data_IF_567200537594
#
_entry.id   IF_567200537594
#
_cell.length_a   1.000
_cell.length_b   1.000
_cell.length_c   1.000
_cell.angle_alpha   90.00
_cell.angle_beta   90.00
_cell.angle_gamma   90.00
#
_symmetry.space_group_name_H-M   'P 1'
#
loop_
_entity.id
_entity.type
_entity.pdbx_description
1 polymer ?
#
# COMPACT_ATOMS: atom_id res chain seq x y z
N UNK A 1 38.86 12.48 -50.27
CA UNK A 1 36.85 12.90 -50.71
C UNK A 1 36.82 13.05 -49.37
N UNK A 2 35.94 14.48 -49.32
CA UNK A 2 35.82 15.68 -48.34
C UNK A 2 34.31 15.38 -48.24
N UNK A 3 33.90 15.14 -46.77
CA UNK A 3 32.22 15.24 -46.40
C UNK A 3 31.85 16.52 -46.67
N UNK A 4 30.63 16.53 -46.97
CA UNK A 4 30.47 18.58 -46.65
C UNK A 4 29.91 18.69 -45.14
N UNK A 5 30.02 19.46 -44.87
CA UNK A 5 29.10 20.45 -43.59
C UNK A 5 27.83 20.89 -44.23
N UNK A 6 26.95 20.34 -44.10
CA UNK A 6 25.36 20.50 -44.04
C UNK A 6 25.26 21.40 -43.27
N UNK A 7 24.99 23.04 -43.11
CA UNK A 7 24.29 24.25 -42.08
C UNK A 7 23.20 24.26 -42.51
N UNK A 8 22.26 23.47 -41.96
CA UNK A 8 20.92 23.76 -41.85
C UNK A 8 20.41 24.94 -41.31
N UNK A 9 20.36 26.12 -42.30
CA UNK A 9 20.25 27.16 -41.85
C UNK A 9 18.35 27.46 -41.13
N UNK A 10 17.82 26.92 -39.80
CA UNK A 10 16.48 27.23 -39.29
C UNK A 10 15.72 28.13 -40.01
N UNK A 11 14.63 28.05 -40.78
CA UNK A 11 13.61 28.55 -41.36
C UNK A 11 13.19 29.73 -40.34
N UNK A 12 12.46 31.08 -39.80
CA UNK A 12 12.08 31.48 -39.40
C UNK A 12 11.05 31.10 -38.75
N UNK A 13 9.93 30.12 -39.41
CA UNK A 13 9.00 29.58 -39.11
C UNK A 13 9.40 28.90 -37.83
N UNK A 14 10.49 27.86 -38.32
CA UNK A 14 10.82 26.97 -36.85
C UNK A 14 11.09 27.56 -35.55
N UNK A 15 11.99 28.49 -35.45
CA UNK A 15 12.17 29.40 -34.57
C UNK A 15 10.70 30.25 -33.44
N UNK A 16 9.89 30.67 -34.03
CA UNK A 16 8.47 31.21 -33.81
C UNK A 16 7.27 29.63 -33.53
N UNK A 17 7.44 28.75 -33.74
CA UNK A 17 6.95 27.53 -33.38
C UNK A 17 7.37 27.13 -32.01
N UNK A 18 9.11 27.36 -32.20
CA UNK A 18 9.58 26.83 -30.67
C UNK A 18 9.32 27.83 -29.92
N UNK A 19 9.59 29.00 -29.46
CA UNK A 19 9.22 30.72 -28.85
C UNK A 19 7.81 30.19 -28.50
N UNK A 20 6.53 29.56 -29.35
CA UNK A 20 5.45 29.85 -29.14
C UNK A 20 5.08 28.73 -27.96
N UNK A 21 5.59 27.60 -28.31
CA UNK A 21 5.64 26.23 -27.60
C UNK A 21 6.38 26.52 -26.11
N UNK A 22 7.52 27.56 -26.36
CA UNK A 22 7.78 27.76 -24.57
C UNK A 22 7.26 28.51 -23.83
N UNK A 23 6.30 29.46 -24.54
CA UNK A 23 5.83 30.58 -24.30
C UNK A 23 4.29 29.78 -23.83
N UNK A 24 3.39 28.74 -24.16
CA UNK A 24 2.46 28.34 -23.74
C UNK A 24 2.63 27.39 -22.55
N UNK A 25 4.30 27.06 -22.80
CA UNK A 25 4.73 25.68 -21.33
C UNK A 25 4.61 27.05 -20.31
N UNK A 26 5.64 28.19 -20.79
CA UNK A 26 5.61 29.01 -19.50
C UNK A 26 4.34 29.47 -18.55
N UNK A 27 3.20 29.74 -19.64
CA UNK A 27 2.01 30.13 -19.22
C UNK A 27 1.16 29.21 -18.61
N UNK A 28 1.17 27.79 -19.11
CA UNK A 28 0.86 26.94 -18.05
C UNK A 28 1.06 26.61 -16.95
N UNK A 29 2.32 26.61 -16.77
CA UNK A 29 3.25 26.89 -15.21
C UNK A 29 3.04 27.85 -14.46
N UNK A 30 2.34 28.85 -15.26
CA UNK A 30 1.94 30.12 -14.01
C UNK A 30 0.26 30.25 -14.05
N UNK A 31 -0.32 29.30 -14.81
CA UNK A 31 -1.97 29.20 -13.97
C UNK A 31 -1.37 28.16 -12.98
N UNK A 32 -1.30 26.93 -13.43
CA UNK A 32 -1.25 25.53 -12.40
C UNK A 32 -0.62 26.02 -11.31
N UNK A 33 0.71 26.86 -11.12
CA UNK A 33 1.55 27.07 -10.11
C UNK A 33 1.33 28.56 -9.75
N UNK A 34 0.43 29.09 -9.02
CA UNK A 34 0.53 30.74 -9.05
C UNK A 34 1.51 30.93 -8.01
N UNK A 35 1.75 30.14 -7.20
CA UNK A 35 2.08 30.51 -5.64
C UNK A 35 3.58 29.31 -5.54
N UNK A 36 4.51 29.22 -6.35
CA UNK A 36 5.77 28.66 -5.76
C UNK A 36 6.85 29.32 -5.71
N UNK A 37 6.53 30.75 -5.03
CA UNK A 37 7.88 32.09 -4.30
C UNK A 37 7.89 31.25 -3.13
N UNK A 38 8.46 30.09 -2.36
CA UNK A 38 8.96 30.31 -1.58
C UNK A 38 9.62 28.83 -1.56
N UNK A 39 11.03 29.12 -1.43
CA UNK A 39 12.59 28.16 -1.38
C UNK A 39 13.14 28.14 -2.42
N UNK A 40 14.28 29.38 -2.22
CA UNK A 40 15.72 28.96 -2.54
C UNK A 40 16.51 30.30 -1.87
N UNK A 41 16.85 30.44 -0.90
CA UNK A 41 17.89 31.18 -0.11
C UNK A 41 18.71 30.21 0.73
N UNK A 42 19.12 29.56 0.24
CA UNK A 42 20.61 28.74 1.36
C UNK A 42 21.80 29.59 2.02
N UNK A 43 21.22 30.66 2.93
CA UNK A 43 22.28 31.28 3.86
C UNK A 43 22.91 30.47 4.63
N UNK A 44 24.18 30.97 4.55
CA UNK A 44 25.35 30.38 5.75
C UNK A 44 25.11 30.41 6.75
N UNK A 45 24.77 29.91 8.30
CA UNK A 45 25.15 30.88 9.05
C UNK A 45 26.21 31.55 9.89
N UNK A 46 25.88 32.80 10.20
CA UNK A 46 26.93 33.57 11.09
C UNK A 46 26.72 32.99 12.48
N UNK A 47 28.31 32.67 12.91
CA UNK A 47 28.40 32.16 14.18
C UNK A 47 28.19 33.46 14.97
N UNK A 48 27.35 33.51 15.80
CA UNK A 48 27.32 34.45 17.10
C UNK A 48 26.55 33.61 18.35
N UNK A 49 26.99 33.67 19.09
CA UNK A 49 26.72 33.10 20.75
C UNK A 49 25.81 33.82 21.17
N UNK A 50 24.52 33.26 21.00
CA UNK A 50 23.48 34.19 22.31
C UNK A 50 23.01 33.02 22.61
N UNK A 51 22.89 33.11 24.25
CA UNK A 51 22.57 32.11 25.31
C UNK A 51 21.01 32.84 25.63
N UNK A 52 20.36 31.72 24.62
CA UNK A 52 18.72 31.80 24.95
C UNK A 52 18.07 30.79 25.81
N UNK A 53 18.12 30.96 27.14
CA UNK A 53 17.40 29.76 28.12
C UNK A 53 15.90 29.59 27.51
N UNK A 54 16.04 28.05 26.96
CA UNK A 54 15.03 27.38 26.40
C UNK A 54 13.91 27.36 27.90
N UNK A 55 12.97 27.78 27.94
CA UNK A 55 11.66 27.96 28.22
C UNK A 55 11.03 26.23 28.10
N UNK A 56 10.83 25.60 28.54
CA UNK A 56 10.41 23.84 28.19
C UNK A 56 9.06 24.12 27.91
N UNK A 57 9.12 24.06 26.16
CA UNK A 57 7.81 23.60 25.87
C UNK A 57 7.32 22.24 26.23
N UNK A 58 6.67 22.15 27.24
CA UNK A 58 6.19 20.79 26.96
C UNK A 58 5.49 20.21 25.88
N UNK A 59 6.30 19.04 25.80
CA UNK A 59 6.25 18.44 24.61
C UNK A 59 4.53 17.69 24.38
N UNK A 60 4.19 17.86 23.47
CA UNK A 60 2.65 16.63 23.45
C UNK A 60 2.99 15.35 24.37
N UNK A 61 2.44 15.03 24.87
CA UNK A 61 2.30 13.49 25.43
C UNK A 61 1.67 13.05 24.02
N UNK A 62 3.03 12.35 23.34
CA UNK A 62 2.68 11.40 22.04
C UNK A 62 1.75 9.98 22.81
N UNK A 63 0.24 10.30 22.83
CA UNK A 63 -0.61 9.17 23.04
C UNK A 63 0.02 8.10 22.21
N UNK A 64 0.33 7.20 22.67
CA UNK A 64 0.60 5.46 22.46
C UNK A 64 -0.71 4.88 21.91
N UNK A 65 -0.85 4.91 20.67
CA UNK A 65 -2.18 4.23 20.05
C UNK A 65 -2.54 2.53 20.53
N UNK A 66 -3.90 2.37 20.64
CA UNK A 66 -4.22 0.59 21.43
C UNK A 66 -3.88 -0.02 20.36
N UNK A 67 -3.18 0.25 18.98
CA UNK A 67 -2.75 -0.75 18.15
C UNK A 67 -1.92 -0.32 16.79
N UNK A 68 -0.82 -0.94 16.23
CA UNK A 68 -0.63 -0.87 15.20
C UNK A 68 -0.92 -1.90 13.96
N UNK A 69 -1.36 -1.29 12.81
CA UNK A 69 -1.58 -1.65 12.03
C UNK A 69 -0.52 -1.57 10.96
N UNK A 70 0.05 -2.45 9.78
CA UNK A 70 0.65 -1.84 8.65
C UNK A 70 0.00 -3.07 7.83
N UNK A 71 -0.54 -2.01 6.52
CA UNK A 71 -1.25 -2.24 5.41
C UNK A 71 0.02 -2.20 4.28
N UNK A 72 -0.02 -3.35 4.03
CA UNK A 72 1.09 -4.23 2.53
C UNK A 72 -0.11 -3.80 1.33
N UNK A 73 0.11 -3.01 0.52
CA UNK A 73 -0.68 -2.94 -0.49
C UNK A 73 0.30 -3.61 -1.66
N UNK A 74 -0.14 -4.73 -2.42
CA UNK A 74 0.40 -5.81 -3.55
C UNK A 74 0.19 -5.15 -4.92
N UNK A 75 1.23 -4.04 -5.31
CA UNK A 75 1.06 -3.72 -6.84
C UNK A 75 2.65 -4.09 -7.50
N UNK A 76 2.34 -3.46 -8.71
CA UNK A 76 3.55 -3.36 -9.64
C UNK A 76 4.05 -1.62 -10.59
N UNK A 77 5.06 -2.09 -11.10
CA UNK A 77 5.51 -0.57 -11.54
C UNK A 77 4.72 0.23 -12.15
N UNK A 78 4.10 -0.80 -12.98
CA UNK A 78 3.03 -0.24 -14.28
C UNK A 78 1.85 0.89 -13.52
N UNK A 79 1.44 0.28 -12.56
CA UNK A 79 0.08 1.13 -11.61
C UNK A 79 0.37 2.52 -11.06
N UNK A 80 1.37 2.94 -11.14
CA UNK A 80 1.59 4.43 -10.99
C UNK A 80 0.72 4.94 -10.64
N UNK A 81 -0.63 5.18 -11.69
CA UNK A 81 -1.77 5.63 -11.39
C UNK A 81 -2.95 5.33 -10.00
N UNK A 82 -2.79 4.35 -10.47
CA UNK A 82 -3.41 3.90 -8.85
C UNK A 82 -2.74 4.05 -7.67
N UNK A 83 -1.68 3.69 -7.69
CA UNK A 83 -1.19 3.90 -6.31
C UNK A 83 -0.91 5.53 -5.94
N UNK A 84 -1.09 6.10 -6.77
CA UNK A 84 -1.18 7.61 -6.91
C UNK A 84 -2.50 7.50 -6.15
N UNK A 85 -3.34 7.53 -6.97
CA UNK A 85 -4.92 8.14 -6.72
C UNK A 85 -5.01 6.91 -4.95
N UNK A 86 -4.36 5.83 -4.88
CA UNK A 86 -4.80 5.24 -3.54
C UNK A 86 -4.46 6.19 -2.31
N UNK A 87 -3.21 6.69 -2.51
CA UNK A 87 -2.17 7.77 -1.58
C UNK A 87 -3.53 8.83 -1.33
N UNK A 88 -4.01 9.21 -2.48
CA UNK A 88 -4.71 10.27 -2.34
C UNK A 88 -6.02 10.07 -1.36
N UNK A 89 -6.67 8.87 -1.80
CA UNK A 89 -7.86 8.26 -0.75
C UNK A 89 -7.54 7.98 0.51
N UNK A 90 -6.62 7.45 1.15
CA UNK A 90 -5.73 6.73 1.91
C UNK A 90 -5.67 8.71 2.92
N UNK A 91 -5.20 9.40 2.58
CA UNK A 91 -4.65 10.63 2.83
C UNK A 91 -6.10 11.71 3.54
N UNK A 92 -7.06 11.51 2.16
CA UNK A 92 -8.28 12.25 3.07
C UNK A 92 -9.62 11.37 4.07
N UNK A 93 -8.96 9.79 4.20
CA UNK A 93 -9.55 9.60 5.24
C UNK A 93 -9.25 9.72 7.09
N UNK A 94 -10.33 9.91 7.38
CA UNK A 94 -10.08 10.09 9.13
C UNK A 94 -10.38 8.94 10.04
N UNK A 95 -9.63 8.63 10.98
CA UNK A 95 -9.97 7.72 11.73
C UNK A 95 -9.41 8.11 13.35
N UNK A 96 -9.53 7.52 14.14
CA UNK A 96 -9.58 8.00 15.79
C UNK A 96 -7.54 7.07 15.89
N UNK A 97 -7.26 8.01 16.11
CA UNK A 97 -5.27 7.95 16.03
C UNK A 97 -5.16 7.79 17.38
N UNK A 98 -5.81 7.47 18.07
CA UNK A 98 -5.58 7.41 19.59
C UNK A 98 -6.13 5.60 19.69
N UNK A 99 -6.77 5.24 19.19
CA UNK A 99 -7.26 3.79 18.61
C UNK A 99 -6.17 3.12 18.11
N UNK A 100 -5.96 3.56 16.77
CA UNK A 100 -5.34 2.87 15.75
C UNK A 100 -3.69 3.78 15.59
N UNK A 101 -2.42 3.48 15.31
CA UNK A 101 -1.72 3.96 14.00
C UNK A 101 -1.69 2.72 12.97
N UNK A 102 -2.04 3.13 11.40
CA UNK A 102 -1.80 2.80 10.68
C UNK A 102 -0.56 3.22 9.31
N UNK A 103 -0.13 2.50 9.06
CA UNK A 103 1.25 2.34 8.05
C UNK A 103 0.91 1.77 7.13
N UNK A 104 0.49 2.90 6.11
CA UNK A 104 0.58 1.91 4.79
C UNK A 104 1.70 2.09 3.78
N UNK A 105 2.16 0.91 3.18
CA UNK A 105 3.29 0.34 2.08
C UNK A 105 3.11 -0.19 1.17
N UNK A 106 3.44 0.60 -0.44
CA UNK A 106 3.11 -0.30 -1.72
C UNK A 106 4.78 -1.13 -1.78
N UNK A 107 4.30 -2.51 -1.83
CA UNK A 107 5.25 -3.48 -1.92
C UNK A 107 6.03 -3.76 -3.59
N UNK A 108 7.01 -3.83 -3.41
CA UNK A 108 7.41 -3.98 -4.70
C UNK A 108 8.88 -5.43 -4.38
N UNK A 109 9.18 -5.93 -5.26
CA UNK A 109 10.16 -7.24 -5.42
C UNK A 109 11.63 -5.87 -6.19
N UNK A 110 12.38 -6.76 -6.72
CA UNK A 110 13.58 -6.45 -7.17
C UNK A 110 13.25 -5.74 -8.83
N UNK A 111 13.17 -4.92 -9.23
CA UNK A 111 12.92 -4.26 -10.16
C UNK A 111 14.15 -4.31 -11.49
N UNK A 112 13.69 -5.14 -12.58
CA UNK A 112 15.30 -5.03 -13.45
C UNK A 112 15.17 -3.88 -14.14
N UNK A 113 14.22 -3.37 -14.83
CA UNK A 113 13.81 -2.55 -15.70
C UNK A 113 14.40 -0.75 -15.33
N UNK A 114 14.91 0.01 -16.42
CA UNK A 114 15.30 1.08 -15.45
C UNK A 114 14.54 2.05 -15.38
N UNK A 115 13.43 2.09 -16.43
CA UNK A 115 12.62 2.97 -16.46
C UNK A 115 12.13 2.98 -15.47
N UNK A 116 11.21 1.64 -14.71
CA UNK A 116 10.64 1.38 -13.40
C UNK A 116 11.83 1.89 -11.96
N UNK A 117 12.80 1.53 -12.10
CA UNK A 117 14.24 1.70 -11.15
C UNK A 117 13.82 3.57 -10.78
N UNK A 118 14.17 4.81 -12.05
CA UNK A 118 13.78 5.70 -11.68
C UNK A 118 12.28 6.01 -11.50
N UNK A 119 11.49 5.91 -11.31
CA UNK A 119 10.01 6.22 -11.53
C UNK A 119 9.87 5.42 -10.18
N UNK A 120 10.09 4.51 -9.62
CA UNK A 120 10.25 3.77 -8.30
C UNK A 120 10.85 4.84 -7.38
N UNK A 121 12.16 5.45 -7.57
CA UNK A 121 12.92 6.00 -6.61
C UNK A 121 12.26 7.10 -6.41
N UNK A 122 11.71 7.96 -7.69
CA UNK A 122 10.97 9.37 -7.47
C UNK A 122 10.49 9.33 -6.29
N UNK A 123 8.74 8.31 -6.40
CA UNK A 123 8.46 8.18 -5.50
C UNK A 123 9.24 7.78 -4.11
N UNK A 124 9.70 6.85 -3.95
CA UNK A 124 10.53 6.74 -2.61
C UNK A 124 10.79 8.24 -2.00
N UNK A 125 11.78 8.86 -2.91
CA UNK A 125 12.22 10.21 -2.56
C UNK A 125 11.08 10.67 -1.98
N UNK A 126 9.59 10.94 -2.97
CA UNK A 126 8.64 11.68 -2.47
C UNK A 126 7.82 11.34 -1.52
N UNK A 127 7.51 10.15 -1.12
CA UNK A 127 6.60 9.63 -0.04
C UNK A 127 7.00 8.57 1.05
N UNK A 128 7.65 8.04 0.18
CA UNK A 128 8.72 6.98 2.36
C UNK A 128 7.92 6.06 2.06
N UNK A 129 6.96 4.94 1.24
CA UNK A 129 6.08 4.82 1.67
C UNK A 129 5.84 3.00 0.53
N UNK A 130 7.22 2.87 0.67
CA UNK A 130 7.77 1.83 -0.47
C UNK A 130 8.45 0.80 0.17
N UNK A 131 7.94 -0.08 0.32
CA UNK A 131 9.41 -1.90 0.51
C UNK A 131 9.20 -2.12 -0.53
N UNK A 132 10.99 -2.20 -0.50
CA UNK A 132 11.45 -3.14 -2.07
C UNK A 132 12.02 -4.75 -1.62
N UNK A 133 11.81 -5.76 -2.12
CA UNK A 133 11.69 -7.29 -1.41
C UNK A 133 12.92 -7.82 -2.36
N UNK A 134 14.03 -8.75 -1.58
CA UNK A 134 14.34 -9.28 -2.93
C UNK A 134 13.73 -10.75 -2.81
N UNK A 135 13.12 -10.57 -4.32
CA UNK A 135 12.18 -11.11 -5.19
C UNK A 135 12.58 -10.63 -6.61
N UNK A 136 11.76 -11.63 -7.48
CA UNK A 136 11.58 -11.12 -8.67
C UNK A 136 10.31 -10.49 -9.12
N UNK A 137 10.08 -9.16 -9.43
CA UNK A 137 8.62 -8.53 -9.43
C UNK A 137 7.91 -9.06 -10.56
N UNK A 138 6.70 -9.40 -9.86
CA UNK A 138 5.38 -9.86 -10.56
C UNK A 138 4.15 -9.56 -9.29
N UNK A 139 3.19 -9.99 -10.08
CA UNK A 139 2.05 -9.66 -9.37
C UNK A 139 1.56 -11.30 -8.66
N UNK A 140 1.63 -12.22 -8.93
CA UNK A 140 0.73 -13.54 -8.42
C UNK A 140 1.78 -14.84 -7.89
N UNK A 141 3.42 -14.21 -8.38
CA UNK A 141 3.89 -15.47 -7.69
C UNK A 141 5.21 -15.44 -6.75
N UNK A 142 4.68 -15.70 -5.87
CA UNK A 142 5.29 -15.43 -4.30
C UNK A 142 5.83 -14.34 -4.08
N UNK A 143 5.16 -13.48 -4.15
CA UNK A 143 5.48 -11.94 -3.99
C UNK A 143 5.02 -11.16 -2.23
N UNK A 144 3.82 -12.19 -1.87
CA UNK A 144 2.85 -12.44 -1.02
C UNK A 144 3.84 -13.18 -0.01
N UNK A 145 4.22 -13.52 -0.19
CA UNK A 145 4.88 -15.06 0.92
C UNK A 145 6.20 -14.04 0.93
N UNK A 146 7.35 -13.33 -0.05
CA UNK A 146 8.04 -12.58 0.34
C UNK A 146 7.66 -10.82 1.29
N UNK A 147 6.44 -10.65 0.92
CA UNK A 147 6.09 -9.56 1.80
C UNK A 147 5.81 -9.83 3.05
N UNK A 148 4.91 -11.00 3.79
CA UNK A 148 4.53 -11.37 4.94
C UNK A 148 6.19 -11.88 5.71
N UNK A 149 6.85 -13.10 5.15
CA UNK A 149 8.34 -13.35 5.56
C UNK A 149 9.64 -12.91 6.00
N UNK A 150 9.06 -11.42 5.11
CA UNK A 150 10.75 -10.17 5.37
C UNK A 150 9.96 -9.02 6.51
N UNK A 151 9.19 -8.90 6.93
CA UNK A 151 8.13 -8.33 8.00
C UNK A 151 9.23 -8.31 9.55
N UNK A 152 9.30 -9.45 10.05
CA UNK A 152 9.84 -9.71 11.10
C UNK A 152 11.66 -9.42 11.02
N UNK A 153 12.28 -8.91 10.04
CA UNK A 153 13.52 -8.59 9.81
C UNK A 153 13.68 -7.03 9.49
N UNK A 154 12.54 -6.62 9.41
CA UNK A 154 12.24 -5.19 9.26
C UNK A 154 11.07 -4.14 10.50
N UNK A 155 11.16 -5.14 11.19
CA UNK A 155 10.21 -4.18 12.05
C UNK A 155 9.96 -5.14 13.30
N UNK A 156 10.92 -5.84 13.64
CA UNK A 156 11.20 -7.15 14.64
C UNK A 156 11.22 -5.83 16.09
N UNK A 157 12.00 -5.04 15.89
CA UNK A 157 12.02 -4.16 16.75
C UNK A 157 11.26 -3.76 17.45
N UNK A 158 10.17 -3.23 16.36
CA UNK A 158 8.72 -2.28 16.42
C UNK A 158 7.68 -3.18 15.85
N UNK A 159 7.21 -4.27 16.63
CA UNK A 159 5.92 -4.75 15.69
C UNK A 159 4.99 -4.25 15.82
N UNK A 160 4.30 -4.62 14.85
CA UNK A 160 3.12 -4.12 14.69
C UNK A 160 1.91 -5.13 15.42
N UNK A 161 0.60 -4.91 15.51
CA UNK A 161 -0.38 -5.94 16.21
C UNK A 161 -0.77 -6.88 15.03
N UNK A 162 -0.70 -6.00 14.15
CA UNK A 162 -1.71 -6.41 12.91
C UNK A 162 -0.85 -6.08 11.22
N UNK A 163 -1.03 -6.96 10.40
CA UNK A 163 -0.84 -7.00 9.19
C UNK A 163 -1.92 -7.39 7.99
N UNK A 164 -1.72 -6.09 7.20
CA UNK A 164 -2.95 -6.33 6.49
C UNK A 164 -2.46 -6.53 5.05
N UNK A 165 -2.16 -7.85 4.48
CA UNK A 165 -2.64 -7.37 2.60
C UNK A 165 -3.47 -7.06 1.91
N UNK A 166 -3.41 -6.42 0.74
CA UNK A 166 -4.11 -6.13 0.10
C UNK A 166 -3.31 -5.83 -1.40
N UNK A 167 -4.73 -5.55 -2.48
CA UNK A 167 -4.43 -5.33 -3.62
C UNK A 167 -4.31 -3.89 -4.17
N UNK A 168 -4.00 -3.72 -4.82
CA UNK A 168 -3.78 -2.04 -5.26
C UNK A 168 -5.06 -1.53 -5.88
N UNK A 169 -5.95 -2.89 -6.90
CA UNK A 169 -7.49 -2.50 -6.45
C UNK A 169 -9.00 -2.90 -6.09
N UNK A 170 -8.16 -2.73 -4.45
CA UNK A 170 -9.15 -2.75 -3.04
C UNK A 170 -9.02 -1.81 -2.58
N UNK A 171 -10.47 -0.97 -1.82
CA UNK A 171 -10.80 0.09 -1.83
C UNK A 171 -11.09 -0.06 -0.30
N UNK A 172 -10.48 0.65 0.70
CA UNK A 172 -10.24 0.08 1.86
C UNK A 172 -11.03 1.26 2.97
N UNK A 173 -11.72 1.48 3.69
CA UNK A 173 -12.83 2.15 4.49
C UNK A 173 -12.18 2.10 5.70
N UNK A 174 -10.86 3.20 6.02
CA UNK A 174 -9.80 2.89 7.63
C UNK A 174 -10.50 3.33 8.69
N UNK A 175 -11.51 4.12 8.93
CA UNK A 175 -12.46 4.39 10.37
C UNK A 175 -12.83 2.81 10.25
N UNK A 176 -13.46 2.16 9.38
CA UNK A 176 -14.54 1.22 9.70
C UNK A 176 -13.19 -0.10 9.97
N UNK A 177 -12.39 -0.31 9.39
CA UNK A 177 -11.09 -1.30 9.58
C UNK A 177 -10.91 -0.93 10.98
N UNK A 178 -10.79 0.48 11.53
CA UNK A 178 -9.82 0.27 12.90
C UNK A 178 -11.24 0.09 13.86
N UNK A 179 -12.16 0.40 13.57
CA UNK A 179 -13.56 0.11 14.16
C UNK A 179 -13.56 -1.97 14.78
N UNK A 180 -13.59 -2.15 13.07
CA UNK A 180 -14.04 -3.86 13.40
C UNK A 180 -12.47 -4.69 14.33
N UNK A 181 -11.23 -3.77 14.27
CA UNK A 181 -10.20 -4.77 14.29
C UNK A 181 -10.24 -4.07 15.99
N UNK A 182 -10.55 -2.98 16.56
CA UNK A 182 -10.58 -2.99 17.90
C UNK A 182 -10.35 -3.92 19.09
N UNK A 183 -11.14 -5.04 18.61
CA UNK A 183 -11.63 -5.65 20.14
C UNK A 183 -10.99 -6.98 19.70
N UNK A 184 -10.35 -7.15 18.29
CA UNK A 184 -9.76 -8.41 17.56
C UNK A 184 -8.51 -8.74 18.59
N UNK A 185 -8.70 -10.13 18.76
CA UNK A 185 -7.20 -11.02 18.88
C UNK A 185 -6.28 -10.83 18.61
N UNK A 186 -4.78 -10.21 19.45
CA UNK A 186 -3.55 -9.74 18.85
C UNK A 186 -2.79 -11.17 18.46
N UNK A 187 -3.54 -12.16 18.93
CA UNK A 187 -2.44 -13.60 18.71
C UNK A 187 -3.60 -14.51 17.93
N UNK A 188 -3.04 -15.06 16.64
CA UNK A 188 -3.70 -16.32 16.40
C UNK A 188 -4.79 -15.88 15.19
N UNK A 189 -4.99 -14.76 14.94
CA UNK A 189 -6.09 -14.05 14.40
C UNK A 189 -5.62 -14.20 12.55
N UNK A 190 -6.77 -14.72 12.16
CA UNK A 190 -6.97 -14.36 10.56
C UNK A 190 -8.33 -13.77 10.32
N UNK A 191 -8.36 -12.62 9.63
CA UNK A 191 -9.31 -11.92 9.34
C UNK A 191 -9.69 -11.40 7.71
N UNK A 192 -10.59 -11.05 7.40
CA UNK A 192 -10.77 -11.17 6.02
C UNK A 192 -12.22 -11.76 5.46
N UNK A 193 -12.43 -11.89 4.00
CA UNK A 193 -13.90 -12.53 3.52
C UNK A 193 -13.17 -13.91 3.33
N UNK A 194 -14.33 -14.77 4.01
CA UNK A 194 -14.12 -16.38 3.92
C UNK A 194 -14.36 -16.88 3.10
N UNK A 195 -13.85 -17.85 2.24
CA UNK A 195 -14.17 -18.57 1.28
C UNK A 195 -13.58 -20.56 1.48
N UNK A 196 -14.34 -21.10 1.66
CA UNK A 196 -15.68 -20.81 0.46
C UNK A 196 -16.70 -20.26 1.65
N UNK A 197 -17.84 -19.19 0.91
CA UNK A 197 -18.78 -18.53 1.41
C UNK A 197 -19.66 -18.96 1.31
N UNK A 198 -19.83 -20.33 0.42
CA UNK A 198 -21.36 -21.67 0.07
C UNK A 198 -20.64 -22.55 0.41
N UNK A 199 -20.89 -23.39 1.41
CA UNK A 199 -20.01 -24.50 1.38
C UNK A 199 -20.51 -25.82 0.57
N UNK A 200 -21.86 -25.51 -0.15
CA UNK A 200 -22.70 -26.39 -1.41
C UNK A 200 -21.27 -26.32 -2.74
N UNK A 201 -20.94 -25.47 -3.06
CA UNK A 201 -21.14 -24.92 -4.42
C UNK A 201 -19.18 -24.76 -4.70
N UNK A 202 -18.27 -25.30 -3.51
CA UNK A 202 -17.19 -24.97 -3.70
C UNK A 202 -16.24 -26.46 -3.80
N UNK A 203 -14.87 -26.02 -4.97
CA UNK A 203 -13.91 -26.61 -4.99
C UNK A 203 -13.19 -27.29 -3.87
N UNK A 204 -12.72 -28.36 -3.57
CA UNK A 204 -12.19 -29.16 -1.94
C UNK A 204 -10.89 -28.40 -1.93
N UNK A 205 -11.20 -27.35 -1.59
CA UNK A 205 -9.93 -26.56 -1.18
C UNK A 205 -10.13 -25.93 0.91
N UNK A 206 -9.28 -26.35 1.75
CA UNK A 206 -9.34 -25.45 3.30
C UNK A 206 -9.96 -24.65 2.67
N UNK A 207 -10.45 -24.00 4.50
CA UNK A 207 -10.92 -22.61 4.38
C UNK A 207 -9.66 -21.35 4.59
N UNK A 208 -10.18 -20.60 3.14
CA UNK A 208 -9.05 -19.47 3.34
C UNK A 208 -9.50 -17.79 3.24
N UNK A 209 -9.34 -16.56 3.27
CA UNK A 209 -9.96 -15.26 3.29
C UNK A 209 -9.46 -15.12 1.75
N UNK A 210 -9.86 -14.56 1.40
CA UNK A 210 -10.18 -13.92 -0.50
C UNK A 210 -9.01 -13.07 -0.57
N UNK A 211 -8.44 -13.07 -1.60
CA UNK A 211 -7.51 -12.01 -2.04
C UNK A 211 -7.44 -10.89 -2.19
N UNK A 212 -8.52 -10.03 -1.99
CA UNK A 212 -8.99 -8.88 -2.09
C UNK A 212 -8.09 -7.90 -0.87
N UNK A 213 -7.89 -8.79 0.01
CA UNK A 213 -6.90 -8.59 1.07
C UNK A 213 -7.71 -9.60 2.75
N UNK A 214 -6.65 -9.13 3.63
CA UNK A 214 -6.79 -9.95 4.52
C UNK A 214 -6.09 -9.46 5.51
N UNK A 215 -6.38 -9.71 7.11
CA UNK A 215 -5.36 -9.66 8.18
C UNK A 215 -4.75 -10.20 8.76
N UNK A 216 -3.64 -10.83 9.35
CA UNK A 216 -3.10 -11.40 10.32
C UNK A 216 -2.43 -10.89 11.08
N UNK A 217 -2.54 -11.33 13.03
CA UNK A 217 -1.84 -11.14 13.95
C UNK A 217 -0.34 -11.39 13.29
N UNK A 218 0.18 -10.44 14.42
CA UNK A 218 2.02 -10.66 14.53
C UNK A 218 2.31 -11.58 14.64
N UNK A 219 2.21 -12.60 15.76
CA UNK A 219 2.57 -13.99 15.80
C UNK A 219 2.28 -15.16 14.65
N UNK A 220 1.71 -14.97 14.15
CA UNK A 220 1.18 -15.68 12.77
C UNK A 220 2.28 -14.59 11.49
N UNK A 221 2.47 -13.33 11.18
CA UNK A 221 3.74 -13.11 10.60
C UNK A 221 5.17 -13.53 10.83
N UNK A 222 5.36 -13.65 12.55
CA UNK A 222 6.62 -14.47 12.77
C UNK A 222 6.88 -15.56 12.31
N UNK A 223 5.83 -16.91 12.52
CA UNK A 223 5.54 -18.03 12.08
C UNK A 223 5.79 -18.29 10.28
N UNK A 224 5.23 -17.26 9.73
CA UNK A 224 5.51 -17.48 8.16
C UNK A 224 6.91 -16.86 8.09
N UNK A 225 7.86 -16.36 8.87
CA UNK A 225 8.82 -16.06 8.45
C UNK A 225 10.24 -17.08 8.69
N UNK A 226 9.48 -18.10 9.87
CA UNK A 226 10.65 -19.22 10.35
C UNK A 226 10.43 -20.69 9.76
N UNK A 227 8.99 -20.75 9.01
CA UNK A 227 8.36 -22.35 8.56
C UNK A 227 8.82 -22.53 7.63
N UNK A 228 9.14 -23.43 7.02
CA UNK A 228 9.39 -24.21 5.78
C UNK A 228 8.38 -24.55 4.76
N UNK A 229 7.25 -24.61 5.21
CA UNK A 229 5.94 -24.52 4.73
C UNK A 229 5.40 -24.01 3.77
N UNK A 230 5.56 -22.07 4.42
CA UNK A 230 5.32 -21.10 3.56
C UNK A 230 6.27 -20.94 2.37
N UNK A 231 7.67 -21.16 2.82
CA UNK A 231 8.60 -20.89 1.83
C UNK A 231 9.00 -21.98 0.88
N UNK A 232 7.92 -23.21 0.77
CA UNK A 232 8.28 -23.96 -0.33
C UNK A 232 6.83 -23.82 -1.37
N UNK A 233 5.64 -23.40 -0.54
CA UNK A 233 4.26 -23.70 -0.95
C UNK A 233 3.51 -22.34 -1.13
N UNK A 234 4.38 -21.54 -2.36
CA UNK A 234 4.18 -20.27 -2.38
C UNK A 234 3.87 -19.54 -3.40
N UNK A 235 3.82 -20.74 -4.93
CA UNK A 235 3.73 -20.48 -6.23
C UNK A 235 1.97 -20.37 -6.55
N UNK A 236 1.62 -19.44 -7.05
CA UNK A 236 0.58 -19.99 -7.77
C UNK A 236 -0.80 -18.67 -6.64
N UNK A 237 -2.41 -19.03 -6.63
CA UNK A 237 -3.20 -18.39 -6.04
C UNK A 237 -2.99 -18.59 -4.35
N UNK A 238 -1.96 -16.84 -4.03
CA UNK A 238 -1.45 -16.78 -2.79
C UNK A 238 -2.24 -17.09 -1.70
N UNK A 239 -3.53 -16.43 -1.83
CA UNK A 239 -4.99 -16.40 -0.58
C UNK A 239 -5.28 -18.11 -0.73
N UNK A 240 -5.51 -18.29 -1.10
CA UNK A 240 -5.46 -20.43 -1.07
C UNK A 240 -4.10 -20.81 -0.58
N UNK A 241 -2.70 -20.15 -0.74
CA UNK A 241 -1.53 -20.85 -0.05
C UNK A 241 -1.90 -20.45 1.26
N UNK A 242 -2.06 -19.30 1.52
CA UNK A 242 -2.09 -18.43 3.18
C UNK A 242 -3.09 -19.39 4.08
N UNK A 243 -4.38 -19.56 3.46
CA UNK A 243 -5.27 -20.61 4.21
C UNK A 243 -4.62 -21.96 4.30
N UNK A 244 -3.76 -22.41 3.23
CA UNK A 244 -3.69 -23.90 3.33
C UNK A 244 -2.48 -23.87 4.56
N UNK A 245 -1.33 -23.43 4.30
CA UNK A 245 -0.45 -23.07 5.34
C UNK A 245 -0.87 -23.15 6.99
N UNK A 246 -1.92 -22.29 7.24
CA UNK A 246 -2.63 -22.17 8.67
C UNK A 246 -3.38 -23.48 8.68
N UNK A 247 -4.09 -24.02 8.03
CA UNK A 247 -5.27 -25.08 7.89
C UNK A 247 -3.89 -26.53 8.28
N UNK A 248 -2.71 -26.65 7.56
CA UNK A 248 -1.86 -27.75 8.05
C UNK A 248 -1.23 -27.89 9.27
N UNK A 249 -0.68 -26.34 9.48
CA UNK A 249 -0.04 -26.21 10.88
C UNK A 249 -0.78 -25.96 11.97
N UNK A 250 -2.30 -25.88 12.10
CA UNK A 250 -2.99 -26.20 12.94
C UNK A 250 -2.76 -24.43 13.53
N UNK A 251 -2.45 -23.72 13.04
CA UNK A 251 -2.42 -21.98 13.09
C UNK A 251 -3.74 -21.13 13.13
N UNK A 252 -4.14 -20.28 12.92
CA UNK A 252 -5.23 -19.10 12.74
C UNK A 252 -6.31 -19.81 12.64
N UNK A 253 -6.79 -20.17 14.45
CA UNK A 253 -7.78 -20.75 14.87
C UNK A 253 -8.90 -19.31 15.19
N UNK A 254 -8.51 -18.12 15.43
CA UNK A 254 -9.67 -16.89 15.90
C UNK A 254 -9.77 -16.61 14.17
N UNK A 255 -10.40 -17.04 13.54
CA UNK A 255 -10.62 -16.76 12.35
C UNK A 255 -12.48 -15.67 12.41
N UNK A 256 -12.45 -14.59 11.24
CA UNK A 256 -13.24 -13.97 11.60
C UNK A 256 -13.56 -13.61 9.82
N UNK A 257 -14.58 -13.94 9.79
CA UNK A 257 -15.33 -13.56 8.57
C UNK A 257 -16.27 -12.52 8.64
N UNK A 258 -16.15 -11.34 7.30
CA UNK A 258 -16.13 -9.64 7.20
C UNK A 258 -17.26 -9.50 6.55
N UNK A 259 -17.91 -10.46 5.64
CA UNK A 259 -18.91 -10.39 5.07
C UNK A 259 -20.43 -10.22 5.45
N UNK A 260 -20.72 -8.77 5.45
CA UNK A 260 -21.16 -8.20 3.95
C UNK A 260 -20.24 -7.14 3.46
N UNK A 261 -19.14 -6.40 4.79
CA UNK A 261 -18.64 -5.76 4.70
C UNK A 261 -17.39 -5.59 3.76
N UNK A 262 -16.99 -6.82 3.78
CA UNK A 262 -15.93 -7.38 2.97
C UNK A 262 -16.11 -8.14 1.70
N UNK A 263 -15.96 -7.23 0.26
CA UNK A 263 -16.62 -7.91 -0.72
C UNK A 263 -16.23 -7.33 -1.84
N UNK A 264 -16.02 -8.45 -3.12
CA UNK A 264 -15.86 -8.03 -4.40
C UNK A 264 -17.00 -7.04 -5.17
N UNK A 265 -16.85 -5.95 -5.45
CA UNK A 265 -18.07 -5.37 -6.63
C UNK A 265 -18.24 -5.99 -7.60
N UNK A 266 -19.67 -6.10 -7.84
CA UNK A 266 -19.83 -7.28 -8.89
C UNK A 266 -20.44 -6.78 -10.19
N UNK A 267 -19.98 -5.27 -10.48
CA UNK A 267 -20.40 -4.55 -11.44
C UNK A 267 -21.71 -4.79 -12.32
N UNK A 268 -21.66 -4.15 -13.65
CA UNK A 268 -23.00 -4.55 -14.24
C UNK A 268 -22.81 -5.88 -14.96
N UNK A 269 -22.40 -6.74 -15.27
CA UNK A 269 -22.76 -7.83 -16.09
C UNK A 269 -22.13 -9.25 -14.77
N UNK A 270 -22.08 -9.22 -13.83
CA UNK A 270 -21.72 -10.50 -13.19
C UNK A 270 -23.17 -10.59 -11.98
N UNK A 271 -23.81 -11.29 -11.37
CA UNK A 271 -24.28 -11.69 -10.42
C UNK A 271 -24.05 -11.34 -8.99
N UNK A 272 -24.93 -11.19 -8.20
CA UNK A 272 -25.03 -11.17 -6.74
C UNK A 272 -24.41 -12.81 -6.65
N UNK A 273 -23.48 -13.00 -5.38
CA UNK A 273 -23.34 -14.16 -5.03
C UNK A 273 -22.43 -13.44 -3.13
N UNK A 274 -22.17 -14.80 -2.27
CA UNK A 274 -21.87 -14.49 -1.06
C UNK A 274 -20.61 -13.83 -1.05
N UNK A 275 -19.86 -13.24 -2.30
CA UNK A 275 -18.45 -13.08 -1.58
C UNK A 275 -18.52 -11.56 -2.61
N UNK A 276 -19.63 -11.32 -3.59
CA UNK A 276 -19.68 -10.32 -4.22
C UNK A 276 -21.21 -9.74 -4.43
N UNK A 277 -21.08 -8.35 -4.39
CA UNK A 277 -22.52 -7.78 -4.93
C UNK A 277 -22.28 -6.31 -4.70
N UNK A 278 -23.16 -5.79 -4.90
CA UNK A 278 -23.26 -3.90 -5.25
C UNK A 278 -22.81 -3.35 -4.15
N UNK A 279 -22.52 -2.09 -3.73
CA UNK A 279 -22.43 -1.20 -2.87
C UNK A 279 -23.34 -1.21 -1.65
N UNK A 280 -23.45 -1.44 -1.03
CA UNK A 280 -24.28 -1.42 0.40
C UNK A 280 -24.06 -0.65 1.64
N UNK A 281 -24.97 0.48 1.49
CA UNK A 281 -25.30 1.60 2.75
C UNK A 281 -24.48 0.98 3.91
N UNK A 282 -23.73 1.78 4.69
CA UNK A 282 -23.63 1.79 6.18
C UNK A 282 -24.84 1.55 6.70
N UNK A 283 -26.44 2.19 6.99
CA UNK A 283 -27.01 1.65 7.57
C UNK A 283 -28.41 1.01 7.37
N UNK A 284 -27.59 0.26 6.09
CA UNK A 284 -27.98 -0.88 6.10
C UNK A 284 -27.56 -2.39 6.56
N UNK A 285 -26.15 -2.56 6.56
CA UNK A 285 -25.28 -3.57 6.76
C UNK A 285 -25.64 -3.61 8.82
N UNK A 286 -26.03 -5.25 8.58
CA UNK A 286 -25.56 -5.75 10.14
C UNK A 286 -24.85 -5.05 10.85
N UNK A 287 -25.57 -4.61 12.20
CA UNK A 287 -24.41 -4.90 13.34
C UNK A 287 -23.35 -5.40 13.82
N UNK A 288 -22.05 -5.43 13.09
CA UNK A 288 -21.34 -6.15 13.72
C UNK A 288 -20.25 -6.22 14.76
#
# INVERSE_FOLDING_TARGET
>A
MSLPLFSKSSSPSTLTLILFSLALIGLVFLVVSPNNSGILTCSRPPSSSSNVSVLETTSPSTVKPEFRLLLGVVTVPEMYERRHMLRNIFALQTYDRTVAQIDIRYVFCNLTDEEHKVFIALEILRYDDIIILNCKENMNDGKTYAFLSSLPAFYGDQPYDFVMKADDDSYIILDKLVESLRDKPREDMYYGLKIPCDTENFFPFPPFMEGMGYVLSWDLIQWISTDDMPRTDNIGLEDMWTGRWFNKAGKAKNRYDMAPRFYDYKGKYMKTNCFRHEFIPEEELPVG
#
